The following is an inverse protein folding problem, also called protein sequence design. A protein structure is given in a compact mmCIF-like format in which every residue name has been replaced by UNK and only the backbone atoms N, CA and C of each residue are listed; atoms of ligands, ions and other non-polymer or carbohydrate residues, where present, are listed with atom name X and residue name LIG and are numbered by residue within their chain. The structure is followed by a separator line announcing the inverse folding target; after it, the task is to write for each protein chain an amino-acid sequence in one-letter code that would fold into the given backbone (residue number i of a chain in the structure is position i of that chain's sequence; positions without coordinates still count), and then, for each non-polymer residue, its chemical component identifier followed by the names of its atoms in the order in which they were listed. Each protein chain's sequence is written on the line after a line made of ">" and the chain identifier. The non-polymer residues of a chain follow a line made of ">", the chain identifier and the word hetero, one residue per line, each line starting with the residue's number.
data_IF_365449175896
#
_entry.id   IF_365449175896
#
_cell.length_a   1.000
_cell.length_b   1.000
_cell.length_c   1.000
_cell.angle_alpha   90.00
_cell.angle_beta   90.00
_cell.angle_gamma   90.00
#
_symmetry.space_group_name_H-M   'P 1'
#
loop_
_entity.id
_entity.type
_entity.pdbx_description
1 polymer ?
#
# COMPACT_ATOMS: atom_id res chain seq x y z
N UNK A 1 -17.56 32.87 -30.41
CA UNK A 1 -16.88 32.08 -30.76
C UNK A 1 -16.93 31.08 -28.64
N UNK A 2 -17.13 30.73 -28.63
CA UNK A 2 -17.49 30.21 -27.09
C UNK A 2 -16.00 28.56 -26.99
N UNK A 3 -15.12 28.47 -26.71
CA UNK A 3 -13.90 27.35 -26.36
C UNK A 3 -14.31 26.48 -25.84
N UNK A 4 -14.87 25.78 -26.20
CA UNK A 4 -15.87 24.76 -25.65
C UNK A 4 -14.32 23.58 -25.30
N UNK A 5 -13.57 23.73 -25.63
CA UNK A 5 -12.25 22.67 -25.69
C UNK A 5 -11.44 22.92 -24.34
N UNK A 6 -11.19 24.30 -23.83
CA UNK A 6 -10.88 24.65 -22.43
C UNK A 6 -11.75 24.53 -21.10
N UNK A 7 -12.81 24.99 -21.19
CA UNK A 7 -13.91 24.44 -20.45
C UNK A 7 -14.02 22.98 -20.34
N UNK A 8 -14.08 22.14 -20.88
CA UNK A 8 -13.62 20.46 -20.77
C UNK A 8 -12.65 20.06 -20.41
N UNK A 9 -11.14 20.81 -21.12
CA UNK A 9 -10.49 20.42 -20.06
C UNK A 9 -9.90 20.72 -18.67
N UNK A 10 -10.57 21.86 -17.97
CA UNK A 10 -11.05 22.88 -16.88
C UNK A 10 -11.57 21.57 -16.00
N UNK A 11 -12.75 21.00 -16.38
CA UNK A 11 -13.83 19.89 -15.39
C UNK A 11 -13.04 19.15 -15.49
N UNK A 12 -12.39 18.18 -16.75
CA UNK A 12 -11.58 16.94 -16.46
C UNK A 12 -10.32 16.90 -15.23
N UNK A 13 -9.70 18.19 -15.40
CA UNK A 13 -8.43 18.44 -14.55
C UNK A 13 -9.09 18.40 -13.37
N UNK A 14 -9.92 19.50 -13.04
CA UNK A 14 -10.93 19.50 -11.17
C UNK A 14 -11.20 18.20 -11.17
N UNK A 15 -11.59 17.33 -11.42
CA UNK A 15 -12.69 15.87 -11.12
C UNK A 15 -10.77 14.85 -11.17
N UNK A 16 -9.86 14.80 -11.78
CA UNK A 16 -8.27 14.37 -11.58
C UNK A 16 -8.04 14.87 -10.21
N UNK A 17 -8.03 15.96 -9.97
CA UNK A 17 -7.23 16.70 -9.01
C UNK A 17 -8.31 16.22 -7.80
N UNK A 18 -9.47 16.53 -7.53
CA UNK A 18 -10.52 16.34 -6.42
C UNK A 18 -9.98 14.42 -5.87
N UNK A 19 -10.40 13.64 -7.41
CA UNK A 19 -9.74 11.86 -6.89
C UNK A 19 -8.57 11.53 -6.66
N UNK A 20 -7.32 12.43 -6.67
CA UNK A 20 -5.80 12.17 -6.35
C UNK A 20 -5.67 12.85 -5.11
N UNK A 21 -6.57 13.87 -4.84
CA UNK A 21 -6.29 14.26 -3.50
C UNK A 21 -6.87 13.16 -2.59
N UNK A 22 -8.57 13.03 -2.65
CA UNK A 22 -9.31 12.38 -1.56
C UNK A 22 -8.52 10.77 -1.80
N UNK A 23 -8.30 10.40 -2.95
CA UNK A 23 -7.46 8.32 -2.81
C UNK A 23 -5.96 8.89 -2.01
N UNK A 24 -5.13 10.09 -2.27
CA UNK A 24 -3.93 10.47 -0.91
C UNK A 24 -4.40 10.28 0.12
N UNK A 25 -5.64 11.09 0.60
CA UNK A 25 -5.93 11.16 2.44
C UNK A 25 -6.07 10.25 2.52
N UNK A 26 -7.43 9.71 1.89
CA UNK A 26 -7.82 7.95 2.38
C UNK A 26 -6.69 6.96 2.80
N UNK A 27 -5.77 6.77 1.82
CA UNK A 27 -4.53 5.68 1.58
C UNK A 27 -4.00 6.72 3.30
N UNK A 28 -3.34 7.78 3.18
CA UNK A 28 -2.43 8.14 4.44
C UNK A 28 -2.77 7.86 5.52
N UNK A 29 -4.73 8.00 6.07
CA UNK A 29 -5.12 7.97 7.21
C UNK A 29 -5.45 6.44 7.71
N UNK A 30 -5.39 5.28 5.79
CA UNK A 30 -5.65 3.99 6.58
C UNK A 30 -4.11 3.33 6.80
N UNK A 31 -3.09 4.10 6.50
CA UNK A 31 -1.83 3.84 6.53
C UNK A 31 -1.50 4.08 8.08
N UNK A 32 -1.82 4.67 8.44
CA UNK A 32 -1.62 5.76 10.10
C UNK A 32 -2.42 4.87 10.87
N UNK A 33 -3.57 4.19 10.55
CA UNK A 33 -4.39 3.86 11.03
C UNK A 33 -3.44 2.37 11.70
N UNK A 34 -3.80 1.79 10.41
CA UNK A 34 -2.44 0.59 10.25
C UNK A 34 -1.45 0.55 11.23
N UNK A 35 -0.58 1.54 11.37
CA UNK A 35 0.42 1.58 12.66
C UNK A 35 0.20 2.35 13.50
N UNK A 36 -1.10 2.85 13.60
CA UNK A 36 -1.55 2.92 15.02
C UNK A 36 -2.34 1.42 15.93
N UNK A 37 -2.56 0.64 14.94
CA UNK A 37 -3.10 -0.43 15.56
C UNK A 37 -2.05 -1.43 15.92
N UNK A 38 -0.88 -1.54 15.44
CA UNK A 38 0.22 -2.18 16.29
C UNK A 38 1.05 -1.39 17.34
N UNK A 39 1.21 -0.08 17.76
CA UNK A 39 1.46 1.11 18.79
C UNK A 39 0.78 0.58 19.67
N UNK A 40 -0.87 0.53 19.74
CA UNK A 40 -1.17 0.18 20.63
C UNK A 40 -1.61 -0.92 20.99
N UNK A 41 -1.33 -2.29 20.25
CA UNK A 41 -1.02 -3.55 20.97
C UNK A 41 -0.03 -4.43 21.09
N UNK A 42 1.38 -3.19 20.98
CA UNK A 42 2.28 -2.77 21.73
C UNK A 42 2.51 -2.50 23.12
N UNK A 43 1.85 -1.24 22.97
CA UNK A 43 1.41 -0.75 24.24
C UNK A 43 0.80 -1.84 25.49
N UNK A 44 -0.56 -2.71 24.82
CA UNK A 44 -1.04 -3.62 26.08
C UNK A 44 -0.53 -4.47 26.41
N UNK A 45 0.33 -5.12 25.29
CA UNK A 45 1.20 -6.14 25.54
C UNK A 45 2.50 -5.60 25.76
N UNK A 46 3.20 -5.68 26.79
CA UNK A 46 4.97 -5.16 26.76
C UNK A 46 5.95 -6.61 26.82
N UNK A 47 5.45 -7.63 27.12
CA UNK A 47 5.82 -8.84 27.33
C UNK A 47 6.46 -9.04 26.22
N UNK A 48 7.13 -9.28 26.26
CA UNK A 48 8.12 -10.40 24.56
C UNK A 48 7.66 -11.84 25.05
N UNK A 49 7.16 -12.35 25.97
CA UNK A 49 6.66 -14.33 25.80
C UNK A 49 4.65 -14.03 25.31
N UNK A 50 4.31 -12.72 25.38
CA UNK A 50 3.25 -12.22 24.91
C UNK A 50 2.79 -11.74 23.26
N UNK A 51 3.93 -10.97 23.04
CA UNK A 51 4.31 -9.91 21.52
C UNK A 51 5.84 -10.39 21.22
N UNK A 52 5.89 -11.10 20.48
CA UNK A 52 7.07 -11.52 19.50
C UNK A 52 7.82 -10.01 18.97
N UNK A 53 8.37 -9.17 19.66
CA UNK A 53 8.70 -7.89 18.31
C UNK A 53 8.98 -8.33 16.93
N UNK A 54 9.56 -9.51 16.65
CA UNK A 54 10.22 -9.77 15.14
C UNK A 54 8.85 -9.66 14.34
N UNK A 55 7.26 -9.93 14.65
CA UNK A 55 6.51 -9.95 13.32
C UNK A 55 6.33 -8.33 13.27
N UNK A 56 7.17 -7.56 13.72
CA UNK A 56 6.85 -5.59 13.13
C UNK A 56 7.62 -5.59 12.04
N UNK A 57 8.51 -6.98 11.62
CA UNK A 57 9.23 -6.70 10.60
C UNK A 57 8.27 -6.95 8.97
N UNK A 58 7.32 -8.12 9.55
CA UNK A 58 6.25 -8.37 8.76
C UNK A 58 5.71 -6.89 8.29
N UNK A 59 5.49 -5.95 8.99
CA UNK A 59 4.45 -4.50 8.51
C UNK A 59 5.34 -3.78 7.95
N UNK A 60 6.55 -3.66 7.66
CA UNK A 60 7.76 -2.91 7.58
C UNK A 60 7.74 -3.82 6.42
N UNK A 61 8.27 -4.49 5.76
CA UNK A 61 8.16 -4.87 4.77
C UNK A 61 7.00 -4.50 3.54
N UNK A 62 5.78 -4.86 4.40
CA UNK A 62 4.83 -4.58 3.50
C UNK A 62 4.66 -2.83 3.12
N UNK A 63 5.41 -1.67 4.14
CA UNK A 63 5.13 -0.60 4.05
C UNK A 63 6.41 -0.04 2.86
N UNK A 64 7.59 -1.35 2.56
CA UNK A 64 8.57 -0.72 1.77
C UNK A 64 7.76 -1.64 0.29
N UNK A 65 7.18 -2.50 0.45
CA UNK A 65 6.06 -2.66 -0.48
C UNK A 65 5.23 -1.55 -1.12
N UNK A 66 4.77 -0.64 -0.38
CA UNK A 66 3.82 0.32 -0.31
C UNK A 66 4.36 1.54 -1.45
N UNK A 67 5.94 1.72 -0.74
CA UNK A 67 6.86 2.49 -1.23
C UNK A 67 6.99 2.92 -2.72
N UNK A 68 7.13 1.21 -2.83
CA UNK A 68 7.69 0.55 -4.40
C UNK A 68 6.73 0.63 -5.01
N UNK A 69 5.41 -0.13 -4.84
CA UNK A 69 4.53 0.18 -6.05
C UNK A 69 3.97 1.61 -5.96
N UNK A 70 3.85 2.69 -5.71
CA UNK A 70 3.43 3.82 -5.59
C UNK A 70 4.44 4.37 -6.13
N UNK A 71 5.66 4.08 -6.42
CA UNK A 71 7.19 4.31 -6.86
C UNK A 71 7.09 4.71 -8.28
N UNK A 72 6.71 3.72 -8.85
CA UNK A 72 7.29 3.07 -10.29
C UNK A 72 5.71 3.96 -11.25
N UNK A 73 5.58 4.82 -11.81
CA UNK A 73 4.36 5.28 -12.53
C UNK A 73 3.75 4.44 -13.09
N UNK A 74 1.97 4.79 -13.35
CA UNK A 74 1.54 3.73 -14.78
C UNK A 74 1.66 3.87 -16.03
N UNK A 75 2.65 5.11 -16.31
CA UNK A 75 3.25 5.56 -17.48
C UNK A 75 4.43 4.71 -18.00
N UNK A 76 5.34 4.32 -16.80
CA UNK A 76 6.45 3.91 -16.90
C UNK A 76 6.33 2.31 -17.32
N UNK A 77 4.96 1.55 -16.65
CA UNK A 77 4.67 0.46 -17.19
C UNK A 77 3.95 0.30 -18.58
N UNK A 78 3.15 1.73 -19.36
CA UNK A 78 2.86 1.25 -20.33
C UNK A 78 3.96 1.26 -21.63
N UNK A 79 5.07 1.93 -21.26
CA UNK A 79 6.25 2.24 -22.12
C UNK A 79 5.92 3.58 -22.81
N UNK A 80 4.90 4.56 -22.25
CA UNK A 80 4.68 5.97 -22.94
C UNK A 80 5.88 6.54 -22.87
N UNK A 81 7.50 6.62 -22.04
CA UNK A 81 8.40 6.99 -21.88
C UNK A 81 8.93 6.72 -23.30
N UNK A 82 9.19 7.90 -23.70
CA UNK A 82 10.05 8.15 -25.37
C UNK A 82 11.63 8.10 -24.77
N UNK A 83 11.90 7.11 -23.86
CA UNK A 83 13.50 7.08 -23.88
C UNK A 83 14.15 5.83 -24.19
N UNK A 84 14.72 5.77 -25.39
CA UNK A 84 15.19 4.71 -26.30
C UNK A 84 16.43 4.07 -25.09
N UNK A 85 15.71 3.25 -24.36
CA UNK A 85 16.53 2.72 -23.28
C UNK A 85 16.11 1.46 -23.06
N UNK A 86 16.71 0.33 -23.70
CA UNK A 86 16.28 -1.06 -23.58
C UNK A 86 15.62 -1.83 -22.59
N UNK A 87 15.92 -0.86 -21.33
CA UNK A 87 16.03 -1.24 -19.84
C UNK A 87 14.73 -0.65 -19.26
N UNK A 88 13.86 0.47 -19.69
CA UNK A 88 13.43 1.38 -19.28
C UNK A 88 11.97 0.67 -18.57
N UNK A 89 11.00 0.75 -19.66
CA UNK A 89 9.63 -0.30 -19.56
C UNK A 89 9.91 -1.77 -19.04
N UNK A 90 10.61 -2.25 -19.00
CA UNK A 90 10.90 -3.78 -18.26
C UNK A 90 11.21 -4.24 -17.04
N UNK A 91 12.33 -3.07 -16.43
CA UNK A 91 13.09 -2.68 -15.38
C UNK A 91 11.92 -2.46 -14.25
N UNK A 92 11.14 -1.40 -15.11
CA UNK A 92 9.69 -0.79 -14.40
C UNK A 92 8.70 -2.11 -13.99
N UNK A 93 8.48 -3.21 -14.93
CA UNK A 93 7.44 -4.33 -14.52
C UNK A 93 7.93 -5.07 -13.81
N UNK A 94 9.25 -4.97 -13.88
CA UNK A 94 10.26 -6.32 -12.75
C UNK A 94 9.91 -5.56 -11.52
N UNK A 95 9.94 -4.52 -10.98
CA UNK A 95 10.52 -3.68 -9.99
C UNK A 95 8.86 -3.85 -9.39
N UNK A 96 7.71 -3.45 -9.77
CA UNK A 96 6.31 -3.59 -9.76
C UNK A 96 5.50 -4.66 -9.41
N UNK A 97 6.19 -6.18 -9.97
CA UNK A 97 6.10 -7.28 -9.61
C UNK A 97 6.71 -8.02 -8.49
N UNK A 98 8.04 -7.14 -8.37
CA UNK A 98 8.50 -7.53 -7.25
C UNK A 98 7.96 -6.89 -5.76
N UNK A 99 7.38 -5.99 -5.96
CA UNK A 99 6.76 -4.73 -5.02
C UNK A 99 4.62 -5.45 -5.04
N UNK A 100 4.29 -5.64 -5.81
CA UNK A 100 3.33 -6.89 -5.50
C UNK A 100 4.04 -7.94 -4.97
N UNK A 101 4.27 -8.90 -5.10
CA UNK A 101 4.75 -10.27 -4.40
C UNK A 101 5.42 -9.66 -3.12
N UNK A 102 5.89 -8.74 -2.39
CA UNK A 102 6.30 -8.33 -1.09
C UNK A 102 4.72 -7.91 -0.53
N UNK A 103 4.07 -7.40 -1.02
CA UNK A 103 3.01 -6.86 -0.49
C UNK A 103 1.73 -7.85 0.25
N UNK A 104 1.72 -8.96 -1.08
CA UNK A 104 1.05 -10.19 -0.99
C UNK A 104 1.70 -10.98 0.05
N UNK A 105 2.88 -11.05 0.02
CA UNK A 105 3.56 -12.03 1.40
C UNK A 105 3.35 -11.03 2.30
N UNK A 106 3.49 -9.97 2.36
CA UNK A 106 3.20 -9.01 3.97
C UNK A 106 1.81 -9.53 4.62
N UNK A 107 0.73 -9.80 3.56
CA UNK A 107 -0.30 -10.12 4.09
C UNK A 107 -0.80 -11.68 4.66
N UNK A 108 -0.39 -12.09 3.95
CA UNK A 108 -0.01 -14.10 3.86
C UNK A 108 1.00 -14.13 5.15
N UNK A 109 1.90 -13.61 5.15
CA UNK A 109 2.71 -13.96 6.64
C UNK A 109 2.13 -13.17 7.69
N UNK A 110 1.25 -11.93 7.62
CA UNK A 110 0.26 -11.37 8.60
C UNK A 110 -0.63 -12.84 9.11
N UNK A 111 -1.61 -13.12 7.96
CA UNK A 111 -2.60 -13.99 8.33
C UNK A 111 -1.88 -15.35 9.31
N UNK A 112 -0.22 -15.91 8.55
CA UNK A 112 -0.06 -16.81 8.94
C UNK A 112 0.26 -16.65 10.58
N UNK A 113 0.99 -15.89 10.73
CA UNK A 113 1.35 -15.30 12.10
C UNK A 113 -0.39 -15.37 13.17
N UNK A 114 -1.52 -14.95 12.86
CA UNK A 114 -2.77 -14.80 13.35
C UNK A 114 -3.17 -16.51 13.65
N UNK A 115 -3.21 -16.98 12.75
CA UNK A 115 -3.73 -18.52 12.32
C UNK A 115 -2.82 -19.96 12.68
N UNK A 116 -2.01 -19.69 12.60
CA UNK A 116 -0.79 -20.43 12.62
C UNK A 116 -0.16 -20.76 13.89
N UNK A 117 -0.16 -19.12 14.50
CA UNK A 117 0.05 -19.04 16.24
C UNK A 117 -0.74 -18.58 17.24
N UNK A 118 -1.62 -18.04 16.56
CA UNK A 118 -2.11 -17.58 17.94
C UNK A 118 -3.95 -17.95 17.76
N UNK A 119 -4.21 -18.67 17.22
CA UNK A 119 -5.54 -19.35 16.96
C UNK A 119 -5.88 -20.46 17.49
N UNK A 120 -4.05 -21.78 17.26
CA UNK A 120 -4.55 -22.99 17.81
C UNK A 120 -4.25 -23.10 18.99
N UNK A 121 -3.25 -22.22 19.69
CA UNK A 121 -2.62 -22.65 20.90
C UNK A 121 -3.20 -21.90 22.02
N UNK A 122 -4.59 -21.59 21.72
CA UNK A 122 -5.53 -20.64 22.63
C UNK A 122 -4.91 -20.00 23.68
N UNK A 123 -3.94 -18.88 23.12
CA UNK A 123 -3.18 -17.82 24.30
C UNK A 123 -4.35 -17.50 24.59
N UNK A 124 -4.63 -16.95 25.93
CA UNK A 124 -5.43 -16.20 26.51
C UNK A 124 -5.69 -14.64 26.05
N UNK A 125 -4.88 -14.47 24.79
CA UNK A 125 -4.92 -12.90 24.43
C UNK A 125 -4.38 -13.18 22.54
N UNK A 126 -5.34 -13.24 21.97
CA UNK A 126 -5.88 -13.16 20.88
C UNK A 126 -5.16 -12.05 19.96
N UNK A 127 -5.63 -10.94 20.49
CA UNK A 127 -5.51 -9.68 20.40
C UNK A 127 -3.91 -9.37 19.33
N UNK A 128 -3.32 -9.86 19.96
CA UNK A 128 -1.95 -8.95 19.36
C UNK A 128 -1.36 -9.86 17.54
N UNK A 129 -1.94 -11.30 17.78
CA UNK A 129 -2.43 -12.06 15.98
C UNK A 129 -3.35 -11.01 15.07
N UNK A 130 -4.37 -10.59 16.18
CA UNK A 130 -5.77 -9.84 14.96
C UNK A 130 -5.11 -8.29 14.54
N UNK A 131 -4.10 -7.71 15.82
CA UNK A 131 -3.38 -6.36 15.52
C UNK A 131 -2.62 -6.52 14.06
N UNK A 132 -1.62 -7.63 14.43
CA UNK A 132 -0.38 -8.13 13.52
C UNK A 132 -1.19 -8.14 11.74
N UNK A 133 -2.24 -9.13 11.65
CA UNK A 133 -3.07 -8.78 10.45
C UNK A 133 -3.53 -8.42 9.95
N UNK A 134 -4.28 -7.33 11.23
CA UNK A 134 -4.83 -5.75 10.38
C UNK A 134 -3.92 -4.85 10.18
N UNK A 135 -3.30 -4.61 10.30
CA UNK A 135 -1.89 -3.89 10.24
C UNK A 135 -1.20 -4.10 8.98
N UNK A 136 -1.16 -5.56 8.55
CA UNK A 136 -0.43 -5.91 7.38
C UNK A 136 -1.75 -5.65 6.04
N UNK A 137 -3.13 -6.13 6.41
CA UNK A 137 -4.18 -5.76 5.33
C UNK A 137 -4.28 -4.45 5.13
N UNK A 138 -4.95 -3.51 6.43
CA UNK A 138 -4.31 -1.98 6.16
C UNK A 138 -3.29 -0.93 5.26
N UNK A 139 -1.91 -1.73 4.91
CA UNK A 139 -0.71 -1.21 4.68
C UNK A 139 -0.83 -1.51 3.18
N UNK A 140 -1.75 -2.90 3.19
CA UNK A 140 -1.83 -3.23 1.42
C UNK A 140 -2.80 -2.76 0.90
N UNK A 141 -4.24 -2.79 1.48
CA UNK A 141 -5.41 -1.62 0.67
C UNK A 141 -4.97 -0.10 0.40
N UNK A 142 -4.15 0.64 1.53
CA UNK A 142 -3.49 1.23 1.22
C UNK A 142 -2.72 1.97 -0.11
N UNK A 143 -2.15 0.70 -0.13
CA UNK A 143 -1.04 0.35 -1.26
C UNK A 143 -2.07 0.43 -2.53
N UNK A 144 -2.76 -0.32 -2.78
CA UNK A 144 -4.11 -0.26 -4.18
C UNK A 144 -4.76 0.90 -3.71
N UNK A 145 -5.12 1.97 -3.09
CA UNK A 145 -5.79 2.92 -2.94
C UNK A 145 -4.82 4.18 -3.71
N UNK A 146 -3.56 3.74 -2.91
CA UNK A 146 -2.61 5.14 -4.07
C UNK A 146 -1.94 5.01 -5.21
N UNK A 147 -2.11 3.42 -5.42
CA UNK A 147 -1.71 2.76 -7.01
C UNK A 147 -2.92 3.21 -8.09
N UNK A 148 -3.91 2.80 -7.54
CA UNK A 148 -5.46 2.74 -8.73
C UNK A 148 -5.88 4.21 -8.29
N UNK A 149 -6.01 4.97 -7.05
CA UNK A 149 -6.32 6.03 -6.74
C UNK A 149 -6.07 7.57 -7.52
N UNK A 150 -5.06 7.62 -7.77
CA UNK A 150 -4.05 8.59 -8.56
C UNK A 150 -4.07 8.16 -9.90
N UNK A 151 -5.24 8.90 -10.83
CA UNK A 151 -4.45 8.76 -12.24
C UNK A 151 -3.55 9.84 -12.60
N UNK A 152 -2.61 9.52 -13.25
CA UNK A 152 -1.39 10.35 -13.28
C UNK A 152 -1.37 10.26 -15.54
N UNK A 153 -0.61 11.47 -15.29
CA UNK A 153 -1.54 11.98 -16.50
C UNK A 153 -0.46 11.60 -17.81
N UNK A 154 -1.65 11.53 -18.66
CA UNK A 154 -1.05 11.52 -20.40
C UNK A 154 -0.42 12.45 -20.62
N UNK A 155 0.77 12.96 -20.56
CA UNK A 155 1.29 14.00 -21.99
C UNK A 155 1.21 13.40 -23.04
N UNK A 156 0.12 14.61 -23.43
CA UNK A 156 0.50 14.61 -25.38
C UNK A 156 2.00 14.79 -25.22
#
# INVERSE_FOLDING_TARGET
>A
MFDCGNCCRDLDLRERFNRNTIASILAGVIFAIGWWIIIDGTCQYPSHADFNKIYFIIGSIGTFALILVNSVSNSQVRGESYSDSCIGPVAARIILFIAFLLAFGSVIGGAWVLFGYYVPYKTDKIYPGIAIFSQNLAIFISTLILKFGRKEDLSY
#
